data_IF_340094278468
#
_entry.id   IF_340094278468
#
_cell.length_a   1.000
_cell.length_b   1.000
_cell.length_c   1.000
_cell.angle_alpha   90.00
_cell.angle_beta   90.00
_cell.angle_gamma   90.00
#
_symmetry.space_group_name_H-M   'P 1'
#
loop_
_entity.id
_entity.type
_entity.pdbx_description
1 polymer ?
#
# COMPACT_ATOMS: atom_id res chain seq x y z
N UNK A 1 -12.02 2.94 41.57
CA UNK A 1 -11.70 1.65 42.51
C UNK A 1 -12.80 0.52 42.12
N UNK A 2 -12.19 -0.85 42.24
CA UNK A 2 -12.63 -2.38 41.51
C UNK A 2 -12.52 -2.92 40.41
N UNK A 3 -11.03 -3.82 39.98
CA UNK A 3 -11.36 -4.61 39.17
C UNK A 3 -12.33 -5.62 39.94
N UNK A 4 -12.98 -6.30 39.03
CA UNK A 4 -13.55 -7.91 38.70
C UNK A 4 -13.35 -8.93 37.83
N UNK A 5 -12.46 -9.44 37.86
CA UNK A 5 -11.28 -10.45 37.14
C UNK A 5 -12.98 -12.17 37.37
N UNK A 6 -13.39 -12.78 36.52
CA UNK A 6 -13.99 -13.41 36.08
C UNK A 6 -13.77 -14.38 35.41
N UNK A 7 -12.92 -15.25 35.82
CA UNK A 7 -12.59 -16.40 35.21
C UNK A 7 -13.48 -17.70 35.80
N UNK A 8 -14.26 -18.25 35.29
CA UNK A 8 -15.07 -19.38 35.44
C UNK A 8 -15.29 -20.29 35.11
N UNK A 9 -14.13 -21.62 34.71
CA UNK A 9 -14.11 -22.56 33.84
C UNK A 9 -15.52 -23.39 34.03
N UNK A 10 -15.85 -23.90 33.27
CA UNK A 10 -16.88 -24.51 32.81
C UNK A 10 -16.05 -26.25 32.44
N UNK A 11 -15.36 -27.07 33.18
CA UNK A 11 -14.90 -28.38 32.83
C UNK A 11 -16.23 -29.14 32.80
N UNK A 12 -16.70 -30.34 32.03
CA UNK A 12 -16.97 -31.65 32.43
C UNK A 12 -19.02 -31.10 31.92
N UNK A 13 -18.82 -31.55 30.87
CA UNK A 13 -19.86 -32.67 30.70
C UNK A 13 -19.62 -33.10 29.10
N UNK A 14 -19.23 -34.57 28.84
CA UNK A 14 -18.86 -35.11 28.01
C UNK A 14 -20.58 -35.85 27.47
N UNK A 15 -20.99 -35.25 26.63
CA UNK A 15 -21.98 -35.84 25.64
C UNK A 15 -21.52 -36.25 24.46
N UNK A 16 -21.34 -37.51 24.24
CA UNK A 16 -21.04 -38.04 22.71
C UNK A 16 -22.14 -37.12 21.72
N UNK A 17 -22.02 -36.29 20.95
CA UNK A 17 -22.35 -35.83 19.86
C UNK A 17 -21.78 -35.98 18.85
N UNK A 18 -22.19 -36.30 17.50
CA UNK A 18 -20.91 -36.27 16.41
C UNK A 18 -21.19 -35.37 15.74
N UNK A 19 -20.17 -34.81 15.47
CA UNK A 19 -19.60 -33.15 15.12
C UNK A 19 -20.56 -33.00 14.21
N UNK A 20 -21.17 -31.69 13.90
CA UNK A 20 -21.88 -31.55 12.67
C UNK A 20 -21.06 -31.01 11.24
N UNK A 21 -21.66 -31.98 10.50
CA UNK A 21 -20.26 -31.81 9.24
C UNK A 21 -19.70 -30.35 8.86
N UNK A 22 -18.79 -30.50 8.82
CA UNK A 22 -17.79 -29.54 8.81
C UNK A 22 -18.62 -28.31 7.37
N UNK A 23 -19.37 -27.13 7.95
CA UNK A 23 -20.00 -26.24 6.65
C UNK A 23 -18.63 -25.73 6.14
N UNK A 24 -18.14 -26.29 4.97
CA UNK A 24 -17.14 -25.73 4.25
C UNK A 24 -17.15 -23.91 4.19
N UNK A 25 -15.95 -23.63 4.48
CA UNK A 25 -16.98 -21.85 4.49
C UNK A 25 -16.75 -21.38 3.21
N UNK A 26 -17.89 -20.83 3.18
CA UNK A 26 -18.40 -20.18 1.75
C UNK A 26 -17.60 -19.10 1.63
N UNK A 27 -16.49 -19.40 0.78
CA UNK A 27 -15.89 -18.46 0.28
C UNK A 27 -16.93 -17.25 -0.71
N UNK A 28 -17.42 -16.47 0.00
CA UNK A 28 -17.92 -15.18 -0.65
C UNK A 28 -16.99 -14.55 -1.77
N UNK A 29 -17.31 -14.87 -2.95
CA UNK A 29 -16.99 -14.69 -3.94
C UNK A 29 -17.01 -13.55 -4.23
N UNK A 30 -16.04 -12.42 -3.71
CA UNK A 30 -16.14 -10.65 -4.29
C UNK A 30 -16.41 -10.51 -5.75
N UNK A 31 -17.74 -9.80 -6.04
CA UNK A 31 -17.67 -9.41 -6.89
C UNK A 31 -17.18 -8.46 -7.13
N UNK A 32 -16.72 -8.67 -9.09
CA UNK A 32 -15.85 -7.60 -9.67
C UNK A 32 -16.25 -5.64 -9.46
N UNK A 33 -15.59 -5.14 -9.04
CA UNK A 33 -16.08 -3.78 -9.16
C UNK A 33 -16.14 -3.15 -10.51
N UNK A 34 -17.59 -2.15 -10.13
CA UNK A 34 -18.11 -1.79 -11.68
C UNK A 34 -17.15 -0.78 -11.99
N UNK A 35 -17.22 0.01 -13.56
CA UNK A 35 -16.25 0.87 -13.67
C UNK A 35 -16.51 2.40 -13.33
N UNK A 36 -17.88 2.15 -12.74
CA UNK A 36 -18.10 3.40 -11.69
C UNK A 36 -17.29 3.73 -10.43
N UNK A 37 -17.42 2.42 -9.73
CA UNK A 37 -16.29 2.01 -8.54
C UNK A 37 -15.08 2.16 -8.97
N UNK A 38 -14.31 1.65 -9.51
CA UNK A 38 -12.90 2.08 -10.72
C UNK A 38 -12.56 3.15 -10.43
N UNK A 39 -13.18 4.13 -11.13
CA UNK A 39 -13.01 5.45 -11.62
C UNK A 39 -13.25 6.30 -10.50
N UNK A 40 -14.62 6.10 -9.29
CA UNK A 40 -14.28 6.26 -8.05
C UNK A 40 -13.16 6.45 -7.30
N UNK A 41 -12.24 5.46 -7.06
CA UNK A 41 -11.33 4.48 -6.73
C UNK A 41 -10.09 5.46 -7.42
N UNK A 42 -9.86 5.49 -8.66
CA UNK A 42 -8.84 6.40 -9.48
C UNK A 42 -9.01 7.62 -8.94
N UNK A 43 -9.96 8.66 -8.93
CA UNK A 43 -9.82 9.50 -8.47
C UNK A 43 -9.19 10.28 -6.83
N UNK A 44 -9.59 9.02 -5.74
CA UNK A 44 -9.43 9.04 -4.49
C UNK A 44 -7.77 8.60 -4.96
N UNK A 45 -7.28 7.46 -5.47
CA UNK A 45 -5.97 7.44 -5.39
C UNK A 45 -4.95 8.55 -5.73
N UNK A 46 -5.46 8.92 -7.19
CA UNK A 46 -4.86 10.19 -7.28
C UNK A 46 -4.62 11.43 -6.84
N UNK A 47 -5.78 11.91 -5.73
CA UNK A 47 -5.88 13.16 -5.09
C UNK A 47 -4.69 12.60 -3.96
N UNK A 48 -4.57 11.41 -3.50
CA UNK A 48 -3.96 11.21 -1.92
C UNK A 48 -2.48 11.40 -2.88
N UNK A 49 -2.27 10.66 -3.99
CA UNK A 49 -1.01 10.78 -4.88
C UNK A 49 -0.39 12.21 -5.02
N UNK A 50 -1.40 13.08 -5.49
CA UNK A 50 -0.88 14.69 -5.59
C UNK A 50 -0.98 15.33 -4.27
N UNK A 51 -1.25 14.65 -3.70
CA UNK A 51 -1.00 15.04 -1.54
C UNK A 51 0.19 14.80 -1.39
N UNK A 52 0.61 13.21 -1.44
CA UNK A 52 1.33 12.97 -1.41
C UNK A 52 3.42 13.76 -2.15
N UNK A 53 2.59 14.06 -2.93
CA UNK A 53 3.78 15.00 -3.65
C UNK A 53 4.02 16.63 -3.21
N UNK A 54 3.15 16.80 -3.18
CA UNK A 54 2.94 18.38 -2.66
C UNK A 54 4.05 18.34 -1.24
N UNK A 55 3.52 16.97 -0.30
CA UNK A 55 4.13 17.10 0.86
C UNK A 55 5.20 16.78 0.96
N UNK A 56 5.93 16.31 -0.72
CA UNK A 56 7.84 16.48 -0.50
C UNK A 56 7.88 17.62 -0.12
N UNK A 57 9.63 18.04 0.57
CA UNK A 57 10.10 19.11 0.31
C UNK A 57 10.84 19.31 -0.78
N UNK A 58 11.03 20.50 -2.02
CA UNK A 58 11.90 20.88 -2.75
C UNK A 58 12.69 21.81 -2.53
N UNK A 59 14.00 21.73 -2.41
CA UNK A 59 14.70 20.66 -3.02
C UNK A 59 14.80 19.51 -1.70
N UNK A 60 14.65 18.08 -2.12
CA UNK A 60 15.15 17.65 -0.77
C UNK A 60 16.46 17.03 -0.57
N UNK A 61 17.01 17.14 0.68
CA UNK A 61 18.86 17.31 1.28
C UNK A 61 18.39 16.25 2.10
N UNK A 62 17.70 15.16 2.48
CA UNK A 62 18.05 13.96 3.05
C UNK A 62 16.93 13.05 2.66
N UNK A 63 17.47 11.87 3.02
CA UNK A 63 16.01 10.87 2.42
C UNK A 63 15.06 10.67 3.61
N UNK A 64 15.19 11.09 4.63
CA UNK A 64 14.45 11.01 5.65
C UNK A 64 13.41 12.04 5.73
N UNK A 65 13.31 12.65 4.63
CA UNK A 65 12.49 13.64 3.82
C UNK A 65 11.68 13.05 3.19
N UNK A 66 12.17 12.24 2.32
CA UNK A 66 11.30 11.66 1.27
C UNK A 66 10.67 10.23 1.91
N UNK A 67 10.95 9.25 2.94
CA UNK A 67 10.54 8.38 3.79
C UNK A 67 9.00 8.53 3.75
N UNK A 68 8.39 9.94 4.78
CA UNK A 68 6.92 9.68 5.02
C UNK A 68 6.27 9.78 3.96
N UNK A 69 6.83 10.61 2.50
CA UNK A 69 5.68 10.46 1.37
C UNK A 69 5.96 8.90 0.43
N UNK A 70 6.82 7.94 0.64
CA UNK A 70 6.59 7.05 0.25
C UNK A 70 5.77 5.88 0.90
N UNK A 71 5.99 6.17 2.11
CA UNK A 71 5.45 5.28 3.28
C UNK A 71 3.39 5.95 2.93
N UNK A 72 3.42 7.02 2.73
CA UNK A 72 2.29 7.63 2.40
C UNK A 72 1.60 6.99 1.18
N UNK A 73 2.37 6.64 -0.08
CA UNK A 73 1.78 6.45 -1.12
C UNK A 73 1.26 4.94 -1.36
N UNK A 74 2.27 4.29 -0.02
CA UNK A 74 2.67 2.43 -0.76
C UNK A 74 1.46 2.19 0.58
N UNK A 75 0.42 3.34 1.16
CA UNK A 75 -0.63 3.07 2.20
C UNK A 75 -1.62 3.15 1.22
N UNK A 76 -1.56 4.25 0.68
CA UNK A 76 -2.52 5.00 -0.47
C UNK A 76 -3.21 4.15 -1.51
N UNK A 77 -2.00 3.39 -1.98
CA UNK A 77 -2.25 2.10 -2.91
C UNK A 77 -2.80 0.78 -2.51
N UNK A 78 -2.29 0.34 -1.49
CA UNK A 78 -3.09 -0.64 -0.71
C UNK A 78 -4.44 -0.37 -0.05
N UNK A 79 -4.87 1.04 0.02
CA UNK A 79 -5.91 1.24 0.46
C UNK A 79 -7.66 1.40 -0.60
N UNK A 80 -6.44 1.29 -1.68
CA UNK A 80 -7.64 1.57 -2.98
C UNK A 80 -7.43 0.24 -3.88
N UNK A 81 -7.73 -1.00 -3.48
CA UNK A 81 -7.30 -2.22 -4.20
C UNK A 81 -8.55 -2.33 -5.89
N UNK A 82 -9.48 -1.46 -5.44
CA UNK A 82 -10.10 -1.71 -6.45
C UNK A 82 -9.82 -0.43 -7.65
N UNK A 83 -8.79 0.25 -7.66
CA UNK A 83 -8.30 1.47 -8.18
C UNK A 83 -7.76 0.21 -9.63
N UNK A 84 -7.76 1.34 -11.04
CA UNK A 84 -7.47 0.63 -12.29
C UNK A 84 -5.96 -0.41 -11.83
N UNK A 85 -5.80 -1.42 -12.87
CA UNK A 85 -4.58 -1.87 -12.65
C UNK A 85 -3.75 -1.25 -13.05
N UNK A 86 -3.32 0.13 -14.18
CA UNK A 86 -2.72 0.76 -14.60
C UNK A 86 -2.04 1.78 -13.75
N UNK A 87 -3.26 2.16 -12.92
CA UNK A 87 -2.38 3.57 -12.34
C UNK A 87 -2.09 2.86 -10.79
N UNK A 88 -2.77 1.46 -10.71
CA UNK A 88 -2.01 1.21 -9.45
C UNK A 88 -0.54 0.60 -9.64
N UNK A 89 0.03 0.03 -11.31
CA UNK A 89 1.10 -0.50 -11.32
C UNK A 89 2.30 1.14 -11.80
N UNK A 90 1.61 1.76 -12.08
CA UNK A 90 2.74 2.81 -12.06
C UNK A 90 2.62 3.76 -11.09
N UNK A 91 1.95 3.88 -9.86
CA UNK A 91 2.16 4.35 -8.85
C UNK A 91 3.01 3.54 -7.58
N UNK A 92 3.00 1.94 -7.75
CA UNK A 92 4.31 1.08 -7.22
C UNK A 92 5.51 1.38 -8.15
N UNK A 93 5.84 1.68 -9.92
CA UNK A 93 6.75 2.40 -10.45
C UNK A 93 7.59 3.29 -9.38
N UNK A 94 6.42 4.39 -9.22
CA UNK A 94 6.98 5.63 -8.75
C UNK A 94 7.33 5.59 -7.39
N UNK A 95 6.74 4.57 -6.58
CA UNK A 95 7.39 4.49 -5.15
C UNK A 95 8.50 3.65 -5.29
N UNK A 96 8.83 2.62 -6.01
CA UNK A 96 10.05 1.49 -6.37
C UNK A 96 11.28 2.39 -6.53
N UNK A 97 10.97 3.54 -7.23
CA UNK A 97 11.86 4.33 -7.81
C UNK A 97 12.23 5.55 -6.99
N UNK A 98 11.15 6.35 -5.95
CA UNK A 98 11.58 6.84 -4.70
C UNK A 98 12.49 6.14 -3.67
N UNK A 99 12.68 4.51 -3.67
CA UNK A 99 13.15 3.51 -3.05
C UNK A 99 14.52 3.70 -3.32
N UNK A 100 14.68 3.77 -4.81
CA UNK A 100 16.14 3.34 -5.66
C UNK A 100 16.62 4.75 -5.28
N UNK A 101 16.09 5.76 -5.13
CA UNK A 101 16.35 7.34 -5.09
C UNK A 101 17.16 7.19 -3.57
N UNK A 102 16.09 6.59 -2.51
CA UNK A 102 16.56 7.05 -0.90
C UNK A 102 18.04 5.80 -0.78
N UNK A 103 18.43 5.11 -1.72
CA UNK A 103 19.43 3.92 -1.37
C UNK A 103 20.75 4.48 -2.21
N UNK A 104 20.40 5.36 -3.31
CA UNK A 104 21.79 6.09 -3.93
C UNK A 104 21.78 7.19 -2.78
N UNK A 105 20.97 8.31 -2.77
CA UNK A 105 20.91 8.81 -1.93
C UNK A 105 21.69 8.97 -0.44
N UNK A 106 21.73 7.62 0.46
CA UNK A 106 22.57 7.32 1.22
C UNK A 106 24.30 6.80 1.42
N UNK A 107 24.05 6.89 -0.15
CA UNK A 107 25.56 5.98 -0.67
C UNK A 107 25.41 4.94 0.25
N UNK A 108 24.83 4.16 0.76
CA UNK A 108 25.34 3.08 1.22
C UNK A 108 24.55 1.73 0.46
N UNK A 109 26.00 0.96 0.70
CA UNK A 109 26.13 -0.37 -0.08
C UNK A 109 25.04 -0.78 0.48
N UNK A 110 24.64 -2.20 -0.26
CA UNK A 110 23.52 -3.63 0.17
C UNK A 110 24.21 -4.18 1.41
N UNK A 111 23.00 -3.61 2.14
CA UNK A 111 23.18 -3.87 4.02
C UNK A 111 22.10 -4.89 4.25
N UNK A 112 21.93 -5.76 3.02
CA UNK A 112 20.56 -6.66 2.73
C UNK A 112 20.56 -8.12 2.09
N UNK A 113 20.11 -8.87 1.88
CA UNK A 113 20.21 -9.90 1.09
C UNK A 113 20.74 -9.66 -0.14
N UNK A 114 19.58 -8.77 -0.66
CA UNK A 114 19.30 -8.11 -2.22
C UNK A 114 19.84 -6.93 -2.23
N UNK A 115 20.62 -6.57 -3.33
CA UNK A 115 20.71 -5.65 -3.60
C UNK A 115 20.16 -4.58 -3.86
N UNK A 116 19.81 -3.22 -3.05
CA UNK A 116 18.70 -2.16 -3.55
C UNK A 116 18.53 -1.72 -5.15
N UNK A 117 17.73 -1.77 -5.50
CA UNK A 117 17.16 -1.43 -6.77
C UNK A 117 18.50 0.41 -7.61
N UNK A 118 19.18 -0.38 -8.73
CA UNK A 118 19.92 1.25 -8.85
C UNK A 118 18.82 2.45 -9.41
N UNK A 119 19.37 3.30 -8.95
CA UNK A 119 18.78 4.76 -9.25
C UNK A 119 19.03 5.20 -10.59
N UNK A 120 17.94 5.09 -11.37
CA UNK A 120 17.96 6.06 -12.64
C UNK A 120 17.01 7.27 -12.72
N UNK A 121 17.59 8.54 -12.81
CA UNK A 121 17.21 9.93 -12.36
C UNK A 121 15.88 9.91 -14.02
N UNK A 122 16.16 9.67 -14.98
CA UNK A 122 15.89 9.79 -16.30
C UNK A 122 14.59 9.38 -15.92
N UNK A 123 14.27 7.63 -16.31
CA UNK A 123 13.45 6.61 -16.09
C UNK A 123 12.36 6.67 -14.69
N UNK A 124 12.92 7.17 -13.39
CA UNK A 124 12.55 7.73 -12.50
C UNK A 124 11.27 9.19 -12.94
N UNK A 125 11.88 9.89 -13.78
CA UNK A 125 11.17 11.13 -14.57
C UNK A 125 9.95 10.60 -15.01
N UNK A 126 10.31 9.81 -16.13
CA UNK A 126 9.33 9.16 -16.91
C UNK A 126 8.27 8.30 -15.99
N UNK A 127 8.32 7.75 -15.17
CA UNK A 127 7.46 7.40 -14.04
C UNK A 127 6.27 8.29 -13.36
N UNK A 128 7.36 9.04 -13.38
CA UNK A 128 5.98 10.03 -12.75
C UNK A 128 5.64 11.17 -13.62
N UNK A 129 5.83 11.53 -14.59
CA UNK A 129 5.47 11.69 -15.82
C UNK A 129 4.00 11.18 -16.34
N UNK A 130 4.49 10.09 -16.24
CA UNK A 130 3.08 8.78 -16.53
C UNK A 130 2.21 8.72 -15.58
N UNK A 131 2.50 8.82 -14.37
CA UNK A 131 1.28 8.93 -13.25
C UNK A 131 0.75 9.88 -13.36
N UNK A 132 1.63 11.65 -13.52
CA UNK A 132 0.74 12.41 -13.79
C UNK A 132 -0.11 12.63 -14.77
N UNK A 133 -0.01 11.93 -15.83
CA UNK A 133 -0.66 12.07 -17.22
C UNK A 133 -2.12 11.17 -16.71
N UNK A 134 -1.81 9.75 -16.04
CA UNK A 134 -3.12 9.33 -15.92
C UNK A 134 -3.86 9.46 -14.72
N UNK A 135 -3.43 10.64 -14.12
CA UNK A 135 -4.18 11.47 -12.86
C UNK A 135 -4.77 12.82 -13.00
N UNK A 136 -4.38 13.01 -14.69
CA UNK A 136 -4.61 14.45 -15.30
C UNK A 136 -4.18 15.24 -14.43
N UNK A 137 -3.25 14.83 -13.56
CA UNK A 137 -2.27 16.15 -13.10
C UNK A 137 -1.33 17.56 -13.98
N UNK A 138 -1.85 18.82 -13.60
CA UNK A 138 -0.92 19.80 -14.70
C UNK A 138 0.16 20.48 -13.82
#
# INVERSE_FOLDING_TARGET
>A
AALGGGIVGALLTRADTPPPPDAAPTTATRQAPTADEVHAQDIKLCTEYALTVAAKPNPVTSSREVLPALGALRTSIAAHPDASADLRAVLNDVADSCFAEISDFEQKGPQGLVAPPKYDEAASQATRDRAWALCGLK
#
